data_IF_281162604300
#
_entry.id   IF_281162604300
#
_cell.length_a   1.000
_cell.length_b   1.000
_cell.length_c   1.000
_cell.angle_alpha   90.00
_cell.angle_beta   90.00
_cell.angle_gamma   90.00
#
_symmetry.space_group_name_H-M   'P 1'
#
loop_
_entity.id
_entity.type
_entity.pdbx_description
1 polymer ?
#
# COMPACT_ATOMS: atom_id res chain seq x y z
N UNK A 1 0.05 -0.30 -56.65
CA UNK A 1 0.44 1.08 -56.00
C UNK A 1 -0.71 1.08 -55.25
N UNK A 2 -0.65 1.48 -54.10
CA UNK A 2 -1.79 1.56 -53.18
C UNK A 2 -1.63 3.05 -52.28
N UNK A 3 -2.68 3.41 -52.71
CA UNK A 3 -2.13 5.05 -52.36
C UNK A 3 -2.84 5.16 -50.79
N UNK A 4 -2.03 5.73 -50.21
CA UNK A 4 -2.27 5.72 -48.38
C UNK A 4 -3.37 6.74 -48.61
N UNK A 5 -4.17 6.57 -48.26
CA UNK A 5 -5.31 7.52 -47.64
C UNK A 5 -5.07 8.37 -46.41
N UNK A 6 -4.39 9.75 -46.46
CA UNK A 6 -4.14 10.62 -45.13
C UNK A 6 -5.12 10.82 -44.78
N UNK A 7 -5.70 10.75 -43.60
CA UNK A 7 -7.03 10.71 -42.68
C UNK A 7 -6.22 12.47 -42.29
N UNK A 8 -6.31 13.05 -42.71
CA UNK A 8 -6.55 14.81 -42.24
C UNK A 8 -7.48 14.92 -40.79
N UNK A 9 -7.03 14.34 -39.72
CA UNK A 9 -7.76 14.66 -38.40
C UNK A 9 -8.35 16.60 -38.85
N UNK A 10 -9.74 16.71 -38.75
CA UNK A 10 -10.24 17.89 -39.09
C UNK A 10 -10.10 18.22 -37.22
N UNK A 11 -9.31 19.10 -36.93
CA UNK A 11 -9.74 20.12 -35.61
C UNK A 11 -11.13 20.29 -35.39
N UNK A 12 -12.12 19.56 -34.39
CA UNK A 12 -13.50 20.12 -34.19
C UNK A 12 -13.55 21.53 -33.34
N UNK A 13 -14.03 22.30 -34.36
CA UNK A 13 -14.12 23.76 -33.41
C UNK A 13 -14.77 23.52 -32.21
N UNK A 14 -14.32 24.29 -30.98
CA UNK A 14 -14.65 24.65 -30.00
C UNK A 14 -16.42 25.37 -29.92
N UNK A 15 -17.03 24.57 -29.70
CA UNK A 15 -18.20 24.24 -29.32
C UNK A 15 -18.62 25.21 -27.92
N UNK A 16 -20.43 25.42 -27.65
CA UNK A 16 -20.39 26.34 -26.14
C UNK A 16 -20.55 24.96 -25.32
N UNK A 17 -20.94 23.41 -25.41
CA UNK A 17 -21.13 22.42 -24.97
C UNK A 17 -19.23 22.07 -24.10
N UNK A 18 -18.39 22.60 -25.63
CA UNK A 18 -17.24 22.24 -24.83
C UNK A 18 -16.56 23.48 -24.01
N UNK A 19 -17.16 24.70 -23.98
CA UNK A 19 -16.99 25.95 -22.67
C UNK A 19 -17.70 25.54 -21.29
N UNK A 20 -18.73 24.99 -21.57
CA UNK A 20 -19.71 24.26 -20.47
C UNK A 20 -18.59 23.09 -19.56
N UNK A 21 -18.12 22.14 -20.45
CA UNK A 21 -17.81 21.28 -19.82
C UNK A 21 -16.12 21.87 -19.52
N UNK A 22 -15.64 22.56 -19.45
CA UNK A 22 -14.54 22.96 -18.96
C UNK A 22 -15.05 23.89 -17.73
N UNK A 23 -15.66 24.40 -18.21
CA UNK A 23 -16.21 25.46 -16.64
C UNK A 23 -16.22 24.67 -15.65
N UNK A 24 -16.58 23.19 -16.01
CA UNK A 24 -17.04 22.03 -14.76
C UNK A 24 -15.65 21.81 -14.18
N UNK A 25 -15.11 21.57 -15.27
CA UNK A 25 -13.91 20.43 -14.83
C UNK A 25 -12.82 21.27 -14.30
N UNK A 26 -13.14 23.49 -14.35
CA UNK A 26 -12.06 24.14 -14.50
C UNK A 26 -11.50 23.47 -12.70
N UNK A 27 -12.14 23.50 -11.72
CA UNK A 27 -12.44 23.73 -10.14
C UNK A 27 -11.51 22.38 -9.93
N UNK A 28 -11.50 21.24 -10.53
CA UNK A 28 -10.80 19.53 -10.28
C UNK A 28 -9.77 20.17 -11.03
N UNK A 29 -9.14 20.78 -12.10
CA UNK A 29 -8.30 20.74 -12.36
C UNK A 29 -7.31 21.83 -12.01
N UNK A 30 -7.69 22.96 -11.60
CA UNK A 30 -7.05 24.03 -10.25
C UNK A 30 -6.36 23.00 -9.15
N UNK A 31 -7.17 22.23 -8.75
CA UNK A 31 -6.96 21.51 -7.17
C UNK A 31 -6.04 20.93 -7.61
N UNK A 32 -5.84 19.88 -8.94
CA UNK A 32 -4.98 18.72 -9.48
C UNK A 32 -3.56 19.70 -9.08
N UNK A 33 -3.73 20.78 -9.82
CA UNK A 33 -3.10 21.32 -10.33
C UNK A 33 -1.59 22.15 -9.16
N UNK A 34 -2.55 22.62 -7.85
CA UNK A 34 -2.38 23.58 -7.16
C UNK A 34 -1.50 22.17 -5.78
N UNK A 35 -2.29 21.24 -5.82
CA UNK A 35 -2.06 19.95 -4.56
C UNK A 35 -1.37 18.87 -5.19
N UNK A 36 -1.72 18.72 -6.44
CA UNK A 36 -0.71 17.75 -6.52
C UNK A 36 0.66 17.90 -8.08
N UNK A 37 0.73 19.14 -8.31
CA UNK A 37 1.72 19.03 -9.65
C UNK A 37 2.61 20.04 -9.17
N UNK A 38 2.00 21.46 -8.34
CA UNK A 38 3.20 22.18 -7.98
C UNK A 38 4.07 21.59 -6.61
N UNK A 39 3.87 20.51 -6.20
CA UNK A 39 4.60 20.61 -5.47
C UNK A 39 5.30 19.44 -5.52
N UNK A 40 4.98 18.95 -6.81
CA UNK A 40 6.12 18.18 -7.41
C UNK A 40 7.61 19.30 -8.01
N UNK A 41 7.90 20.46 -7.91
CA UNK A 41 8.43 21.27 -7.91
C UNK A 41 9.43 21.35 -6.90
N UNK A 42 8.93 20.75 -5.82
CA UNK A 42 9.54 20.28 -4.83
C UNK A 42 10.64 19.84 -4.95
N UNK A 43 11.07 18.49 -6.11
CA UNK A 43 11.72 17.58 -6.31
C UNK A 43 13.44 18.32 -6.31
N UNK A 44 13.07 19.41 -6.92
CA UNK A 44 14.50 20.59 -6.55
C UNK A 44 15.41 20.05 -5.69
N UNK A 45 14.86 19.93 -4.47
CA UNK A 45 15.39 20.13 -3.09
C UNK A 45 16.43 18.85 -2.90
N UNK A 46 15.78 17.56 -3.51
CA UNK A 46 16.94 16.58 -3.60
C UNK A 46 18.19 16.81 -4.38
N UNK A 47 18.40 17.80 -5.41
CA UNK A 47 19.72 18.57 -5.78
C UNK A 47 20.57 19.36 -5.28
N UNK A 48 19.90 20.10 -3.86
CA UNK A 48 20.30 21.21 -3.09
C UNK A 48 20.74 20.83 -2.02
N UNK A 49 21.57 21.85 -1.62
CA UNK A 49 22.09 21.48 -0.22
C UNK A 49 21.10 22.37 0.56
N UNK A 50 20.04 21.84 0.90
CA UNK A 50 18.74 22.83 1.49
C UNK A 50 19.15 23.24 2.70
N UNK A 51 19.27 24.59 3.02
CA UNK A 51 19.43 24.86 4.40
C UNK A 51 18.50 26.15 4.33
N UNK A 52 17.54 25.82 5.39
CA UNK A 52 16.64 27.00 5.82
C UNK A 52 17.00 28.54 6.10
N UNK A 53 17.16 29.50 5.91
CA UNK A 53 17.83 31.19 6.34
C UNK A 53 17.19 31.49 7.50
N UNK A 54 17.45 32.13 8.34
CA UNK A 54 16.73 32.49 9.52
C UNK A 54 15.98 34.06 9.08
N UNK A 55 15.18 33.63 9.29
CA UNK A 55 14.01 35.18 8.70
C UNK A 55 13.61 34.94 7.16
N UNK A 56 13.30 34.17 6.46
CA UNK A 56 13.25 33.94 5.20
C UNK A 56 12.15 32.80 4.81
N UNK A 57 11.68 32.85 4.15
CA UNK A 57 10.39 31.82 4.10
C UNK A 57 11.33 30.49 3.17
N UNK A 58 10.31 29.93 3.06
CA UNK A 58 10.91 28.70 2.09
C UNK A 58 11.33 28.61 0.75
N UNK A 59 10.40 29.52 0.19
CA UNK A 59 10.52 29.95 -1.18
C UNK A 59 12.30 30.47 -1.57
N UNK A 60 12.56 31.39 -0.69
CA UNK A 60 13.83 32.24 -1.03
C UNK A 60 14.82 31.41 -0.71
N UNK A 61 14.85 30.20 0.76
CA UNK A 61 15.80 29.22 1.01
C UNK A 61 15.93 28.04 -0.05
N UNK A 62 14.84 27.95 -1.05
CA UNK A 62 15.20 27.17 -1.59
C UNK A 62 15.80 27.87 -3.14
N UNK A 63 15.67 29.04 -3.38
CA UNK A 63 16.67 29.74 -4.40
C UNK A 63 17.61 29.90 -4.19
N UNK A 64 18.22 30.41 -2.88
CA UNK A 64 19.63 31.02 -2.37
C UNK A 64 20.34 29.61 -2.14
N UNK A 65 20.24 27.95 -1.49
CA UNK A 65 20.68 26.75 -1.42
C UNK A 65 21.28 26.26 -2.47
N UNK A 66 22.83 25.76 -2.11
CA UNK A 66 23.72 25.34 -3.32
C UNK A 66 23.28 24.50 -4.07
N UNK A 67 23.61 24.79 -5.07
CA UNK A 67 23.25 22.96 -5.77
C UNK A 67 24.10 22.26 -5.59
N UNK A 68 24.16 20.97 -5.16
CA UNK A 68 24.79 19.64 -4.82
C UNK A 68 24.83 18.65 -6.15
N UNK A 69 24.05 18.79 -7.22
CA UNK A 69 23.94 17.89 -7.95
C UNK A 69 23.37 16.64 -7.45
N UNK A 70 24.03 15.35 -7.95
CA UNK A 70 23.91 14.04 -6.97
C UNK A 70 24.45 13.48 -5.73
N UNK A 71 24.89 14.52 -5.41
CA UNK A 71 25.20 14.50 -3.59
C UNK A 71 24.84 13.29 -2.44
N UNK A 72 23.45 13.94 -2.54
CA UNK A 72 22.37 13.33 -1.69
C UNK A 72 22.18 12.25 -2.01
N UNK A 73 21.96 12.00 -3.11
CA UNK A 73 21.91 10.42 -3.61
C UNK A 73 22.71 9.66 -3.38
N UNK A 74 24.08 10.02 -3.49
CA UNK A 74 25.62 9.09 -3.27
C UNK A 74 25.15 8.89 -1.82
N UNK A 75 25.27 9.84 -1.27
CA UNK A 75 25.04 9.79 0.38
C UNK A 75 23.97 8.82 0.79
N UNK A 76 23.10 9.13 0.27
CA UNK A 76 21.75 8.02 0.97
C UNK A 76 22.49 6.26 0.46
N UNK A 77 22.46 6.27 -0.85
CA UNK A 77 23.15 5.04 -1.44
C UNK A 77 23.99 4.59 -0.94
N UNK A 78 25.05 4.65 -0.36
CA UNK A 78 26.26 4.66 0.27
C UNK A 78 26.04 4.65 1.99
N UNK A 79 24.53 5.36 2.58
CA UNK A 79 24.63 4.60 3.83
C UNK A 79 24.19 3.05 4.23
N UNK A 80 24.60 2.98 5.40
CA UNK A 80 24.36 1.55 5.97
C UNK A 80 22.74 1.66 6.29
N UNK A 81 22.10 2.30 6.19
CA UNK A 81 20.69 1.99 6.35
C UNK A 81 20.21 1.88 4.93
N UNK A 82 20.49 2.32 3.58
CA UNK A 82 19.95 1.98 2.29
C UNK A 82 19.51 0.16 2.09
N UNK A 83 20.67 -0.20 2.40
CA UNK A 83 20.12 -1.87 2.46
C UNK A 83 19.19 -2.86 2.99
N UNK A 84 19.18 -2.18 4.15
CA UNK A 84 18.41 -2.48 4.96
C UNK A 84 16.55 -1.88 4.72
N UNK A 85 16.79 -0.81 4.52
CA UNK A 85 15.23 -0.22 4.32
C UNK A 85 15.05 -1.16 2.63
N UNK A 86 15.65 -0.93 2.03
CA UNK A 86 15.45 -1.55 0.43
C UNK A 86 15.23 -3.35 1.01
N UNK A 87 15.80 -3.75 1.61
CA UNK A 87 15.71 -5.13 1.72
C UNK A 87 14.22 -5.66 2.85
N UNK A 88 14.31 -4.42 3.49
CA UNK A 88 12.93 -4.61 4.20
C UNK A 88 11.49 -4.11 3.59
N UNK A 89 11.57 -2.92 2.57
CA UNK A 89 10.83 -2.57 2.01
C UNK A 89 10.34 -3.55 0.71
N UNK A 90 11.06 -4.39 0.41
CA UNK A 90 10.88 -5.19 -0.66
C UNK A 90 10.32 -6.69 0.02
N UNK A 91 10.97 -7.14 0.84
CA UNK A 91 10.59 -8.33 1.14
C UNK A 91 9.21 -8.38 1.79
N UNK A 92 8.81 -7.51 2.71
CA UNK A 92 7.17 -7.43 3.11
C UNK A 92 6.34 -7.57 2.39
N UNK A 93 6.93 -6.55 0.75
CA UNK A 93 5.80 -5.76 0.09
C UNK A 93 5.43 -7.17 -0.90
N UNK A 94 6.66 -8.04 -0.86
CA UNK A 94 6.56 -9.47 -1.79
C UNK A 94 5.85 -10.42 -1.05
N UNK A 95 5.71 -10.53 0.06
CA UNK A 95 4.90 -10.83 1.33
C UNK A 95 3.54 -10.87 1.31
N UNK A 96 3.36 -9.26 1.37
CA UNK A 96 2.33 -9.02 1.28
C UNK A 96 1.15 -9.32 -0.34
N UNK A 97 2.39 -8.88 -0.97
CA UNK A 97 1.30 -9.16 -2.63
C UNK A 97 0.94 -10.71 -2.32
N UNK A 98 2.02 -11.72 -2.14
CA UNK A 98 1.74 -12.64 -2.21
C UNK A 98 0.91 -13.34 -1.76
N UNK A 99 0.47 -13.08 -0.22
CA UNK A 99 -0.56 -13.73 0.65
C UNK A 99 -1.99 -12.82 0.29
N UNK A 100 -1.95 -11.49 0.13
CA UNK A 100 -2.97 -10.60 -0.39
C UNK A 100 -3.15 -10.97 -1.30
N UNK A 101 -3.01 -11.44 -2.31
CA UNK A 101 -3.72 -12.34 -3.66
C UNK A 101 -4.12 -14.01 -3.43
N UNK A 102 -3.41 -14.99 -3.07
CA UNK A 102 -4.09 -16.21 -2.29
C UNK A 102 -5.12 -15.96 -1.40
N UNK A 103 -4.65 -15.27 -0.13
CA UNK A 103 -5.66 -15.63 1.17
C UNK A 103 -6.97 -15.07 0.47
N UNK A 104 -7.49 -13.76 -0.13
CA UNK A 104 -8.56 -13.26 -0.27
C UNK A 104 -8.93 -13.90 -1.36
N UNK A 105 -8.46 -14.61 -2.76
CA UNK A 105 -9.04 -15.65 -3.65
C UNK A 105 -9.51 -16.55 -3.01
N UNK A 106 -8.75 -17.25 -2.02
CA UNK A 106 -9.44 -18.76 -1.35
C UNK A 106 -10.55 -18.50 -0.71
N UNK A 107 -11.03 -17.20 0.53
CA UNK A 107 -11.57 -16.68 1.33
C UNK A 107 -13.09 -16.06 0.29
N UNK A 108 -12.91 -15.85 -0.72
CA UNK A 108 -13.60 -15.34 -1.77
C UNK A 108 -14.29 -16.40 -2.69
N UNK A 109 -13.55 -17.36 -2.75
CA UNK A 109 -14.28 -18.90 -3.22
C UNK A 109 -14.86 -19.70 -2.34
N UNK A 110 -14.45 -19.10 -1.20
CA UNK A 110 -15.43 -20.29 -0.01
C UNK A 110 -16.33 -19.71 0.32
N UNK A 111 -16.61 -18.36 0.23
CA UNK A 111 -17.62 -17.46 0.54
C UNK A 111 -18.77 -17.72 -0.15
N UNK A 112 -18.63 -17.71 -1.90
CA UNK A 112 -19.33 -17.86 -3.07
C UNK A 112 -19.87 -19.06 -2.68
N UNK A 113 -19.85 -20.56 -2.34
CA UNK A 113 -19.79 -21.61 -2.10
C UNK A 113 -20.94 -21.50 -0.95
N UNK A 114 -21.35 -20.75 0.01
CA UNK A 114 -21.96 -20.62 1.01
C UNK A 114 -23.50 -20.30 0.32
N UNK A 115 -24.07 -20.85 0.83
CA UNK A 115 -25.84 -21.47 0.22
C UNK A 115 -26.63 -20.45 0.72
N UNK A 116 -26.49 -19.91 2.07
CA UNK A 116 -27.20 -18.87 2.85
C UNK A 116 -27.38 -17.23 2.27
N UNK A 117 -27.61 -16.67 2.09
CA UNK A 117 -26.98 -15.52 1.49
C UNK A 117 -26.86 -14.49 2.56
N UNK A 118 -27.49 -14.76 3.47
CA UNK A 118 -27.69 -13.98 5.20
C UNK A 118 -26.28 -14.46 5.79
N UNK A 119 -25.33 -15.49 6.10
CA UNK A 119 -24.45 -15.96 6.19
C UNK A 119 -23.15 -15.15 5.74
N UNK A 120 -23.37 -15.47 4.15
CA UNK A 120 -22.14 -14.85 3.14
C UNK A 120 -22.43 -13.48 3.06
N UNK A 121 -23.32 -12.78 3.89
CA UNK A 121 -23.28 -11.34 3.88
C UNK A 121 -22.77 -11.14 5.33
N UNK A 122 -23.14 -11.81 6.38
CA UNK A 122 -22.50 -11.40 7.59
C UNK A 122 -20.81 -11.91 7.20
N UNK A 123 -20.26 -12.95 7.20
CA UNK A 123 -18.77 -13.26 6.84
C UNK A 123 -18.35 -12.18 6.15
N UNK A 124 -18.90 -11.62 4.83
CA UNK A 124 -18.31 -10.66 4.06
C UNK A 124 -18.17 -9.17 5.20
N UNK A 125 -19.27 -8.72 5.91
CA UNK A 125 -19.36 -7.74 6.66
C UNK A 125 -18.06 -7.58 7.70
N UNK A 126 -17.97 -9.04 8.71
CA UNK A 126 -16.87 -9.37 9.59
C UNK A 126 -15.46 -9.41 9.15
N UNK A 127 -15.37 -9.81 7.90
CA UNK A 127 -13.99 -9.78 6.95
C UNK A 127 -13.94 -8.41 6.72
N UNK A 128 -14.49 -7.84 6.40
CA UNK A 128 -14.85 -6.10 5.47
C UNK A 128 -14.22 -4.91 6.93
N UNK A 129 -14.95 -5.13 7.86
CA UNK A 129 -14.92 -4.24 9.03
C UNK A 129 -13.58 -3.40 9.42
N UNK A 130 -12.29 -4.75 8.90
CA UNK A 130 -10.83 -3.79 9.75
C UNK A 130 -10.32 -2.68 8.55
N UNK A 131 -11.02 -3.05 7.66
CA UNK A 131 -10.44 -2.35 6.42
C UNK A 131 -11.14 -0.55 7.29
N UNK A 132 -12.14 -0.36 7.04
CA UNK A 132 -12.30 0.83 8.02
C UNK A 132 -11.71 1.69 8.96
N UNK A 133 -10.86 0.88 9.60
CA UNK A 133 -10.25 1.35 10.85
C UNK A 133 -8.90 1.95 10.53
N UNK A 134 -8.31 2.87 11.10
CA UNK A 134 -7.42 3.95 10.83
C UNK A 134 -6.33 2.90 11.78
N UNK A 135 -5.30 2.87 11.40
CA UNK A 135 -4.31 2.44 12.06
C UNK A 135 -3.40 2.41 12.87
N UNK A 136 -3.99 4.05 13.92
CA UNK A 136 -3.85 4.34 15.31
C UNK A 136 -5.19 3.72 15.81
N UNK A 137 -5.86 3.23 15.56
CA UNK A 137 -6.76 2.68 16.34
C UNK A 137 -6.59 1.01 16.13
N UNK A 138 -6.07 0.74 15.02
CA UNK A 138 -5.75 -0.73 14.86
C UNK A 138 -4.07 -0.87 15.75
N UNK A 139 -3.43 0.34 15.85
CA UNK A 139 -2.32 0.04 16.81
C UNK A 139 -2.64 -0.19 18.42
N UNK A 140 -3.80 0.70 19.22
CA UNK A 140 -3.83 0.50 20.48
C UNK A 140 -4.54 -1.03 20.37
N UNK A 141 -5.24 -1.76 19.80
CA UNK A 141 -6.10 -3.15 19.84
C UNK A 141 -3.84 -3.96 19.90
N UNK A 142 -3.30 -3.36 18.94
CA UNK A 142 -2.10 -4.56 19.29
C UNK A 142 -1.35 -4.22 20.30
N UNK A 143 -1.33 -2.58 20.58
CA UNK A 143 -0.67 -2.20 22.31
C UNK A 143 -1.86 -3.32 23.47
N UNK A 144 -2.57 -3.46 23.17
CA UNK A 144 -3.75 -3.71 24.40
C UNK A 144 -3.36 -5.46 24.41
N UNK A 145 -3.07 -5.95 23.46
CA UNK A 145 -2.78 -7.51 23.20
C UNK A 145 -1.38 -7.44 23.47
N UNK A 146 -0.27 -6.71 23.34
CA UNK A 146 1.33 -6.80 23.51
C UNK A 146 1.93 -6.26 23.92
N UNK A 147 1.00 -5.39 25.28
CA UNK A 147 1.80 -4.88 26.46
C UNK A 147 2.38 -5.62 27.19
N UNK A 148 3.77 -5.11 27.45
CA UNK A 148 4.44 -5.85 28.54
C UNK A 148 4.05 -6.57 29.89
N UNK A 149 3.02 -5.15 30.47
CA UNK A 149 3.02 -5.39 31.97
C UNK A 149 1.48 -6.29 31.44
N UNK A 150 0.48 -5.15 31.11
CA UNK A 150 -0.86 -5.85 30.96
C UNK A 150 -1.25 -6.47 29.74
N UNK A 151 -0.49 -6.75 28.60
CA UNK A 151 -1.15 -7.59 27.37
C UNK A 151 -1.82 -8.50 27.71
N UNK A 152 -2.99 -8.45 27.08
CA UNK A 152 -3.32 -9.95 26.98
C UNK A 152 -2.84 -11.55 26.68
N UNK A 153 -1.97 -11.36 25.74
CA UNK A 153 -0.97 -12.34 25.59
C UNK A 153 -0.03 -12.69 26.59
N UNK A 154 0.41 -11.82 27.67
CA UNK A 154 1.04 -12.04 28.02
C UNK A 154 0.32 -12.33 29.60
N UNK A 155 -0.97 -12.23 29.82
CA UNK A 155 -1.76 -12.59 30.97
C UNK A 155 -2.10 -14.32 30.61
N UNK A 156 -1.91 -14.49 29.28
CA UNK A 156 -2.47 -16.10 28.77
C UNK A 156 -1.04 -16.61 28.83
N UNK A 157 -0.14 -16.54 29.07
CA UNK A 157 1.35 -16.72 28.95
C UNK A 157 1.72 -17.13 30.73
N UNK A 158 1.57 -15.86 31.33
CA UNK A 158 1.73 -16.70 32.42
C UNK A 158 0.86 -17.62 33.24
N UNK A 159 -0.60 -17.49 32.79
CA UNK A 159 -1.54 -18.08 33.19
C UNK A 159 -0.89 -19.85 33.48
N UNK A 160 -0.49 -19.95 31.97
CA UNK A 160 0.31 -21.42 31.96
C UNK A 160 1.84 -20.93 32.32
N UNK A 161 1.64 -20.82 33.01
CA UNK A 161 3.70 -20.77 34.16
C UNK A 161 4.58 -20.29 33.20
N UNK A 162 4.06 -19.52 31.89
CA UNK A 162 5.30 -18.81 30.66
C UNK A 162 5.54 -17.98 31.73
N UNK A 163 7.03 -17.67 30.71
CA UNK A 163 7.95 -16.14 31.21
C UNK A 163 6.91 -15.06 29.94
N UNK A 164 6.98 -14.03 31.05
CA UNK A 164 6.39 -12.65 30.27
C UNK A 164 7.06 -12.05 28.84
N UNK A 165 7.01 -12.26 27.76
CA UNK A 165 7.50 -11.44 26.40
C UNK A 165 7.64 -10.29 26.63
N UNK A 166 8.87 -9.34 26.35
CA UNK A 166 8.93 -8.38 26.02
C UNK A 166 8.88 -7.89 24.60
N UNK A 167 7.20 -8.06 24.14
CA UNK A 167 7.14 -7.51 22.66
C UNK A 167 7.38 -6.78 21.71
N UNK A 168 7.88 -5.60 22.44
CA UNK A 168 8.16 -4.44 21.39
C UNK A 168 9.86 -3.98 21.66
N UNK A 169 10.59 -4.80 22.63
CA UNK A 169 11.92 -4.90 22.82
C UNK A 169 12.71 -6.32 21.93
N UNK A 170 11.39 -7.64 21.41
CA UNK A 170 12.24 -8.23 20.86
C UNK A 170 12.16 -8.34 19.17
N UNK A 171 12.85 -8.47 18.41
CA UNK A 171 12.94 -7.87 17.04
C UNK A 171 12.23 -9.41 16.29
N UNK A 172 12.60 -10.42 16.94
CA UNK A 172 12.16 -11.70 16.55
C UNK A 172 10.55 -12.04 15.28
N UNK A 173 9.65 -11.13 16.41
CA UNK A 173 8.50 -11.81 16.25
C UNK A 173 7.43 -10.20 15.56
N UNK A 174 8.26 -9.61 15.44
CA UNK A 174 7.61 -8.26 14.43
C UNK A 174 7.42 -8.25 13.27
N UNK A 175 8.19 -9.06 12.08
CA UNK A 175 7.64 -9.63 10.91
C UNK A 175 6.42 -10.36 10.66
N UNK A 176 6.48 -11.19 11.50
CA UNK A 176 5.09 -11.68 11.93
C UNK A 176 3.36 -11.11 12.16
N UNK A 177 3.86 -10.25 13.05
CA UNK A 177 2.61 -9.45 13.76
C UNK A 177 2.48 -8.38 12.78
N UNK A 178 3.55 -7.89 11.90
CA UNK A 178 3.40 -6.96 10.34
C UNK A 178 2.01 -7.55 9.30
N UNK A 179 3.17 -8.86 9.20
CA UNK A 179 1.90 -9.35 8.17
C UNK A 179 0.72 -9.95 8.55
N UNK A 180 1.03 -10.07 10.03
CA UNK A 180 -0.61 -10.27 10.39
C UNK A 180 -1.87 -9.70 10.30
N UNK A 181 -1.38 -7.88 11.02
CA UNK A 181 -1.83 -7.30 10.90
C UNK A 181 -2.22 -5.81 9.67
N UNK A 182 -1.00 -6.74 8.57
CA UNK A 182 -1.59 -5.86 6.98
C UNK A 182 -2.50 -6.93 6.65
N UNK A 183 -2.67 -8.10 6.73
CA UNK A 183 -3.56 -9.43 6.11
C UNK A 183 -4.97 -8.76 6.78
N UNK A 184 -4.77 -8.85 7.93
CA UNK A 184 -6.21 -8.86 9.06
C UNK A 184 -7.16 -7.13 8.47
N UNK A 185 -6.18 -6.02 7.96
CA UNK A 185 -7.06 -5.04 7.35
C UNK A 185 -7.37 -4.74 5.96
N UNK A 186 -6.03 -5.93 5.08
CA UNK A 186 -6.33 -5.89 3.52
C UNK A 186 -7.55 -6.96 3.49
N UNK A 187 -7.50 -7.92 4.18
CA UNK A 187 -8.16 -9.06 3.23
C UNK A 187 -9.52 -9.13 2.32
N UNK A 188 -10.10 -8.91 3.40
CA UNK A 188 -11.67 -8.36 3.50
C UNK A 188 -11.93 -7.23 2.34
N UNK A 189 -11.32 -6.67 2.04
CA UNK A 189 -11.19 -5.79 0.96
C UNK A 189 -11.54 -6.58 -0.33
N UNK A 190 -10.42 -7.10 -0.13
CA UNK A 190 -9.50 -7.67 -2.02
C UNK A 190 -10.26 -8.75 -1.96
N UNK A 191 -10.75 -9.20 -0.61
CA UNK A 191 -12.18 -10.40 -1.04
C UNK A 191 -12.79 -10.52 -1.94
N UNK A 192 -14.08 -8.96 -1.21
CA UNK A 192 -14.83 -8.57 -1.86
C UNK A 192 -15.02 -8.13 -3.52
N UNK A 193 -13.69 -7.87 -3.89
CA UNK A 193 -13.99 -7.34 -5.36
C UNK A 193 -13.42 -8.63 -5.71
N UNK A 194 -12.73 -9.70 -5.16
CA UNK A 194 -12.61 -11.36 -5.93
C UNK A 194 -13.98 -11.93 -6.27
N UNK A 195 -14.89 -11.62 -5.04
CA UNK A 195 -16.22 -12.02 -4.87
C UNK A 195 -17.36 -11.43 -5.99
N UNK A 196 -17.09 -10.53 -6.04
CA UNK A 196 -17.91 -9.36 -6.97
C UNK A 196 -17.35 -9.95 -8.91
N UNK A 197 -16.33 -10.51 -8.98
CA UNK A 197 -16.03 -11.15 -9.74
C UNK A 197 -16.32 -12.52 -10.39
N UNK A 198 -16.68 -13.38 -9.29
CA UNK A 198 -17.28 -14.83 -9.17
C UNK A 198 -18.66 -14.68 -9.27
N UNK A 199 -19.49 -13.62 -8.36
CA UNK A 199 -20.30 -13.28 -8.64
C UNK A 199 -20.94 -12.58 -10.40
N UNK A 200 -20.09 -12.39 -11.06
CA UNK A 200 -20.28 -12.18 -12.16
C UNK A 200 -20.24 -13.36 -13.14
N UNK A 201 -19.91 -14.50 -12.94
CA UNK A 201 -19.36 -15.59 -13.63
C UNK A 201 -21.06 -16.45 -14.14
N UNK A 202 -21.72 -16.70 -15.77
CA UNK A 202 -22.57 -17.40 -15.95
C UNK A 202 -22.67 -19.08 -14.94
N UNK A 203 -24.26 -18.90 -13.96
CA UNK A 203 -24.66 -19.71 -13.65
C UNK A 203 -24.88 -21.21 -14.05
N UNK A 204 -25.07 -21.10 -15.80
CA UNK A 204 -24.83 -22.02 -16.33
C UNK A 204 -23.59 -22.84 -16.58
N UNK A 205 -22.77 -22.44 -16.48
CA UNK A 205 -21.16 -23.18 -16.64
C UNK A 205 -21.53 -24.52 -15.03
N UNK A 206 -21.40 -23.34 -13.85
CA UNK A 206 -21.96 -24.43 -12.76
C UNK A 206 -22.54 -25.49 -12.80
N UNK A 207 -24.10 -25.27 -13.58
CA UNK A 207 -24.70 -26.06 -13.41
C UNK A 207 -24.94 -27.35 -14.53
N UNK A 208 -24.14 -26.83 -15.65
CA UNK A 208 -23.48 -27.98 -16.68
C UNK A 208 -22.55 -29.35 -15.68
N UNK A 209 -21.27 -28.11 -15.12
CA UNK A 209 -20.43 -28.78 -14.30
C UNK A 209 -21.17 -29.82 -13.22
N UNK A 210 -22.11 -29.47 -12.46
CA UNK A 210 -23.07 -30.66 -11.55
C UNK A 210 -23.55 -31.85 -12.03
N UNK A 211 -24.09 -31.22 -13.57
CA UNK A 211 -24.54 -32.51 -14.35
C UNK A 211 -23.05 -33.74 -14.67
N UNK A 212 -22.12 -33.22 -14.99
CA UNK A 212 -21.23 -33.94 -14.81
C UNK A 212 -20.50 -34.51 -14.04
N UNK A 213 -20.87 -34.05 -12.88
CA UNK A 213 -20.56 -35.12 -11.56
C UNK A 213 -19.32 -34.18 -11.02
N UNK A 214 -19.08 -33.11 -11.79
CA UNK A 214 -17.83 -32.29 -11.12
C UNK A 214 -17.98 -31.12 -9.48
N UNK A 215 -17.05 -31.89 -8.84
CA UNK A 215 -17.16 -31.67 -7.17
C UNK A 215 -16.74 -30.48 -7.18
N UNK A 216 -17.13 -29.63 -6.02
CA UNK A 216 -17.07 -28.18 -5.73
C UNK A 216 -15.65 -27.87 -5.76
N UNK A 217 -14.51 -28.18 -5.62
CA UNK A 217 -12.91 -28.15 -5.99
C UNK A 217 -12.62 -27.95 -7.53
N UNK A 218 -13.41 -28.84 -8.02
CA UNK A 218 -13.27 -28.97 -9.57
C UNK A 218 -14.37 -27.86 -10.55
N UNK A 219 -15.20 -27.25 -9.59
CA UNK A 219 -15.75 -26.44 -10.22
C UNK A 219 -15.10 -24.97 -9.98
N UNK A 220 -14.18 -24.90 -8.24
CA UNK A 220 -13.24 -23.42 -7.99
C UNK A 220 -12.22 -23.95 -9.00
N UNK A 221 -11.34 -24.78 -9.28
CA UNK A 221 -10.24 -24.99 -9.93
C UNK A 221 -10.32 -24.77 -11.71
N UNK A 222 -11.32 -25.27 -12.33
CA UNK A 222 -11.64 -25.04 -13.61
C UNK A 222 -12.42 -24.25 -14.07
N UNK A 223 -13.58 -23.53 -13.46
CA UNK A 223 -14.43 -22.31 -14.08
C UNK A 223 -14.32 -21.49 -13.25
N UNK A 224 -14.28 -21.56 -11.90
CA UNK A 224 -14.14 -20.40 -11.13
C UNK A 224 -12.49 -19.59 -11.41
N UNK A 225 -11.41 -19.98 -11.09
CA UNK A 225 -10.19 -19.67 -11.09
C UNK A 225 -10.12 -18.95 -12.13
N UNK A 226 -10.07 -19.94 -13.47
CA UNK A 226 -9.75 -19.46 -14.39
C UNK A 226 -10.92 -18.38 -15.36
N UNK A 227 -11.86 -17.98 -14.88
CA UNK A 227 -12.19 -16.73 -14.84
C UNK A 227 -12.25 -15.65 -14.42
N UNK A 228 -11.86 -15.63 -13.35
CA UNK A 228 -11.35 -14.32 -12.38
C UNK A 228 -9.59 -14.07 -12.81
N UNK A 229 -9.57 -14.87 -13.43
CA UNK A 229 -7.95 -14.76 -14.35
C UNK A 229 -7.32 -12.96 -14.28
N UNK A 230 -8.41 -12.72 -15.04
CA UNK A 230 -8.16 -11.53 -15.24
C UNK A 230 -8.04 -10.47 -14.07
N UNK A 231 -8.94 -10.08 -13.52
CA UNK A 231 -8.90 -9.57 -11.81
C UNK A 231 -7.77 -9.90 -11.04
N UNK A 232 -7.46 -10.90 -11.24
CA UNK A 232 -6.00 -11.44 -10.26
C UNK A 232 -4.82 -11.04 -10.59
N UNK A 233 -4.12 -11.06 -12.17
CA UNK A 233 -3.62 -10.02 -12.86
C UNK A 233 -3.65 -8.54 -12.35
N UNK A 234 -5.06 -8.30 -12.64
CA UNK A 234 -4.47 -6.79 -13.03
C UNK A 234 -4.60 -5.95 -11.36
N UNK A 235 -5.01 -6.74 -10.35
CA UNK A 235 -4.63 -6.43 -8.71
C UNK A 235 -3.31 -7.11 -8.25
N UNK A 236 -2.33 -7.84 -9.32
CA UNK A 236 -1.29 -8.07 -9.13
C UNK A 236 -0.37 -7.05 -9.76
N UNK A 237 -0.40 -6.95 -10.84
CA UNK A 237 0.01 -5.65 -11.59
C UNK A 237 0.32 -4.34 -10.93
N UNK A 238 -1.18 -3.55 -10.03
CA UNK A 238 -1.44 -2.90 -9.29
C UNK A 238 -0.62 -2.81 -7.88
N UNK A 239 -0.29 -4.26 -7.55
CA UNK A 239 0.41 -4.42 -6.51
C UNK A 239 1.99 -4.07 -6.68
N UNK A 240 2.14 -4.33 -7.89
CA UNK A 240 3.68 -4.33 -8.23
C UNK A 240 4.14 -2.83 -8.22
N UNK A 241 3.26 -2.25 -9.05
CA UNK A 241 3.41 -0.70 -9.04
C UNK A 241 3.75 0.08 -8.08
N UNK A 242 3.57 -0.26 -6.80
CA UNK A 242 3.73 -0.04 -5.21
C UNK A 242 4.77 -0.73 -4.36
N UNK A 243 5.70 -1.85 -4.87
CA UNK A 243 6.33 -2.66 -4.56
C UNK A 243 7.48 -1.74 -3.30
N UNK A 244 7.72 -0.02 -4.13
CA UNK A 244 8.59 0.23 -2.85
C UNK A 244 8.37 1.52 -2.28
N UNK A 245 6.28 1.18 -2.39
CA UNK A 245 5.91 1.75 -0.85
C UNK A 245 5.61 0.77 0.06
N UNK A 246 5.45 1.57 1.34
CA UNK A 246 5.14 0.94 2.65
C UNK A 246 3.91 1.72 3.08
N UNK A 247 3.08 0.96 3.82
CA UNK A 247 1.65 1.17 4.68
C UNK A 247 2.64 2.20 5.57
N UNK A 248 2.96 3.55 5.47
CA UNK A 248 3.49 3.79 6.77
C UNK A 248 3.09 3.97 8.40
N UNK A 249 1.42 3.75 8.14
CA UNK A 249 0.52 3.57 9.40
C UNK A 249 0.66 2.24 9.87
N UNK A 250 1.16 1.18 8.63
CA UNK A 250 1.50 0.23 9.31
C UNK A 250 2.59 0.01 10.34
N UNK A 251 4.07 0.37 9.92
CA UNK A 251 5.25 0.50 10.11
C UNK A 251 5.52 1.54 11.41
N UNK A 252 4.80 2.50 11.29
CA UNK A 252 5.12 3.44 12.68
C UNK A 252 4.29 3.30 13.67
N UNK A 253 2.66 3.09 13.40
CA UNK A 253 1.69 3.07 14.41
C UNK A 253 1.50 2.18 15.14
N UNK A 254 2.06 0.69 14.42
CA UNK A 254 1.98 -0.52 15.18
C UNK A 254 2.96 -0.97 16.14
N UNK A 255 4.25 -0.50 15.45
CA UNK A 255 5.22 -0.77 16.13
C UNK A 255 5.43 0.71 17.11
N UNK A 256 4.56 1.32 17.25
CA UNK A 256 4.60 2.40 18.37
C UNK A 256 5.81 3.62 18.23
N UNK A 257 5.91 3.75 16.96
CA UNK A 257 7.15 4.80 16.65
C UNK A 257 8.14 4.38 16.28
N UNK A 258 9.00 3.45 15.74
CA UNK A 258 9.38 2.57 16.01
C UNK A 258 10.77 2.72 16.83
N UNK A 259 10.41 2.03 17.97
CA UNK A 259 11.83 1.82 18.86
C UNK A 259 13.00 1.06 18.39
N UNK A 260 14.05 1.95 18.95
CA UNK A 260 15.70 1.23 18.39
C UNK A 260 15.35 -0.52 18.60
N UNK A 261 15.25 -1.23 19.52
CA UNK A 261 15.19 -2.74 19.02
C UNK A 261 14.23 -2.76 17.82
N UNK A 262 13.55 -1.77 17.42
CA UNK A 262 12.62 -2.80 15.88
C UNK A 262 13.05 -2.40 14.76
N UNK A 263 14.28 -1.19 15.16
CA UNK A 263 14.56 0.01 14.29
C UNK A 263 15.19 -1.52 12.59
N UNK A 264 16.18 -2.04 12.99
CA UNK A 264 16.39 -3.12 11.65
C UNK A 264 15.29 -4.03 11.11
N UNK A 265 14.15 -4.27 11.84
CA UNK A 265 12.89 -5.06 10.76
C UNK A 265 11.80 -4.12 10.70
N UNK A 266 11.78 -3.11 10.94
CA UNK A 266 10.18 -2.34 11.02
C UNK A 266 10.36 -1.09 9.85
N UNK A 267 11.66 -0.50 10.14
CA UNK A 267 12.42 0.55 9.58
C UNK A 267 12.19 0.54 7.70
N UNK A 268 11.18 1.14 6.91
CA UNK A 268 11.29 1.11 5.77
C UNK A 268 11.29 2.61 5.18
N UNK A 269 11.46 2.61 3.49
CA UNK A 269 11.54 3.94 2.74
C UNK A 269 10.50 4.69 3.81
N UNK A 270 9.29 4.58 3.93
CA UNK A 270 8.72 6.10 4.24
C UNK A 270 8.51 6.11 5.34
N UNK A 271 8.88 5.26 6.71
CA UNK A 271 9.10 5.71 7.75
C UNK A 271 10.74 6.30 8.17
N UNK A 272 11.84 5.86 7.51
CA UNK A 272 12.66 6.62 7.52
C UNK A 272 12.63 8.55 7.22
N UNK A 273 11.97 8.23 5.85
CA UNK A 273 11.48 9.53 5.31
C UNK A 273 11.06 10.54 6.25
N UNK A 274 9.75 10.04 6.89
CA UNK A 274 8.97 10.77 8.18
C UNK A 274 10.29 11.07 9.20
N UNK A 275 11.04 9.90 9.81
CA UNK A 275 11.85 10.00 11.08
C UNK A 275 13.13 11.26 10.28
N UNK A 276 13.77 11.31 9.19
CA UNK A 276 14.57 11.93 9.24
C UNK A 276 14.01 13.54 9.26
N UNK A 277 12.49 13.55 8.60
CA UNK A 277 12.37 15.08 8.49
C UNK A 277 11.73 15.53 9.85
N UNK A 278 11.86 14.90 10.94
CA UNK A 278 11.46 14.85 12.22
C UNK A 278 13.00 15.23 13.09
N UNK A 279 13.85 14.36 12.95
CA UNK A 279 15.02 14.51 13.47
C UNK A 279 16.22 15.26 12.97
N UNK A 280 15.50 16.58 12.34
CA UNK A 280 16.81 17.65 11.27
C UNK A 280 17.91 16.94 10.53
N UNK A 281 17.52 15.82 10.08
CA UNK A 281 18.65 15.38 8.83
C UNK A 281 18.14 16.18 7.98
N UNK A 282 19.34 16.66 7.29
CA UNK A 282 18.96 17.61 5.95
C UNK A 282 18.09 16.82 4.94
N UNK A 283 17.25 18.10 4.94
CA UNK A 283 15.85 18.42 3.85
C UNK A 283 16.42 17.74 2.62
N UNK A 284 17.40 18.20 1.83
CA UNK A 284 17.81 17.40 0.83
C UNK A 284 18.31 16.01 0.47
N UNK A 285 18.39 15.08 1.52
CA UNK A 285 18.77 14.10 1.47
C UNK A 285 17.74 13.55 1.82
N UNK A 286 16.52 13.94 2.69
CA UNK A 286 15.80 13.19 2.77
C UNK A 286 14.43 13.01 1.61
N UNK A 287 14.58 14.36 0.77
CA UNK A 287 14.03 14.46 -0.32
C UNK A 287 14.38 13.53 -1.53
N UNK A 288 16.35 13.59 -1.66
CA UNK A 288 16.57 12.42 -2.48
C UNK A 288 15.83 11.30 -2.44
N UNK A 289 15.84 10.43 -0.77
CA UNK A 289 15.15 9.10 -0.53
C UNK A 289 13.93 9.29 -1.42
N UNK A 290 13.12 9.95 -1.23
CA UNK A 290 11.66 9.78 -1.18
C UNK A 290 11.65 10.22 -3.07
N UNK A 291 12.77 10.90 -3.66
CA UNK A 291 12.63 10.81 -4.87
C UNK A 291 12.93 9.44 -5.80
N UNK A 292 14.02 8.85 -4.79
CA UNK A 292 14.67 7.65 -5.26
C UNK A 292 13.60 7.05 -5.27
N UNK A 293 12.73 6.66 -4.23
CA UNK A 293 11.58 5.62 -3.89
C UNK A 293 10.09 5.81 -5.06
N UNK A 294 9.77 7.23 -5.66
CA UNK A 294 9.56 7.54 -6.72
C UNK A 294 9.09 7.21 -8.00
N UNK A 295 10.99 7.26 -8.36
CA UNK A 295 11.40 6.98 -9.50
C UNK A 295 11.38 5.12 -9.23
N UNK A 296 12.03 4.88 -8.46
CA UNK A 296 11.83 3.44 -8.58
C UNK A 296 10.40 2.25 -8.36
N UNK A 297 9.07 3.38 -8.51
CA UNK A 297 7.45 2.72 -8.71
C UNK A 297 7.17 2.66 -10.10
N UNK A 298 8.12 3.92 -10.95
CA UNK A 298 7.58 4.17 -12.41
C UNK A 298 7.94 3.05 -13.17
#
# INVERSE_FOLDING_TARGET
>A
MAGKQKTTIKRKRWTKNDTELTILALPTAVWYVVFSYLPMFGIIIAFKNYKLSPGHGFIYSLFHSKWCGFDNFKFFIQSNAFAMLLRNTILYNIVFIILGLVIPVTLAIMISLIYSKFKSKVYQTLMFFPHFMSWVVASYFVFAFLSPDKGILNQIITHFDGQRVQWYSNPKYWPMILVTMNLWKTVGYSMVVYLASITGIDGSLYEAAVIDGATKFQQAKYITIPSIKPIVIMMFILNIGKIFYSDFGLFYQVTQGIPNSLYKVASTFDTYIYNALQTNVAIGKTAAAGFFQSIACC
#
